data_IF_716583431402
#
_entry.id   IF_716583431402
#
_cell.length_a   1.000
_cell.length_b   1.000
_cell.length_c   1.000
_cell.angle_alpha   90.00
_cell.angle_beta   90.00
_cell.angle_gamma   90.00
#
_symmetry.space_group_name_H-M   'P 1'
#
loop_
_entity.id
_entity.type
_entity.pdbx_description
1 polymer ?
#
# COMPACT_ATOMS: atom_id res chain seq x y z
N UNK A 1 -1.25 8.94 7.72
CA UNK A 1 -2.10 9.41 6.95
C UNK A 1 -1.47 10.15 5.97
N UNK A 2 -0.69 9.64 4.98
CA UNK A 2 -0.54 10.42 3.77
C UNK A 2 -1.28 11.25 3.23
N UNK A 3 -1.03 13.08 2.74
CA UNK A 3 -1.86 13.61 2.42
C UNK A 3 -1.62 13.90 0.88
N UNK A 4 -2.38 13.36 -0.10
CA UNK A 4 -2.35 13.37 -1.30
C UNK A 4 -2.67 14.67 -1.64
N UNK A 5 -1.64 15.28 -1.81
CA UNK A 5 -1.99 16.72 -3.48
C UNK A 5 -1.07 16.83 -4.48
N UNK A 6 -2.12 16.11 -5.37
CA UNK A 6 -1.97 16.29 -6.49
C UNK A 6 -0.25 17.62 -7.03
N UNK A 7 0.37 17.44 -7.66
CA UNK A 7 1.37 18.30 -8.48
C UNK A 7 2.47 18.97 -7.42
N UNK A 8 2.31 18.29 -5.84
CA UNK A 8 3.06 19.05 -4.52
C UNK A 8 3.44 17.26 -4.39
N UNK A 9 2.84 16.58 -3.95
CA UNK A 9 3.12 15.32 -3.65
C UNK A 9 3.93 14.63 -4.46
N UNK A 10 5.75 13.54 -4.04
CA UNK A 10 6.90 13.01 -5.18
C UNK A 10 6.58 11.88 -4.50
N UNK A 11 6.91 11.15 -5.68
CA UNK A 11 6.96 9.56 -5.53
C UNK A 11 8.41 9.27 -4.98
N UNK A 12 7.90 8.41 -3.81
CA UNK A 12 9.33 8.48 -2.89
C UNK A 12 10.75 7.68 -3.38
N UNK A 13 10.17 7.00 -4.76
CA UNK A 13 10.69 5.81 -5.22
C UNK A 13 11.53 7.21 -6.96
N UNK A 14 11.26 7.71 -7.44
CA UNK A 14 11.63 8.26 -8.34
C UNK A 14 11.93 9.97 -7.97
N UNK A 15 11.44 10.36 -6.98
CA UNK A 15 11.60 11.75 -6.46
C UNK A 15 10.43 12.71 -7.20
N UNK A 16 9.84 11.98 -8.73
CA UNK A 16 9.30 12.86 -9.57
C UNK A 16 7.72 13.38 -8.65
N UNK A 17 6.85 13.93 -9.15
CA UNK A 17 5.52 14.78 -8.67
C UNK A 17 4.89 14.03 -9.22
N UNK A 18 3.39 13.62 -8.44
CA UNK A 18 2.35 12.75 -8.81
C UNK A 18 1.13 13.74 -9.42
N UNK A 19 1.28 13.59 -10.76
CA UNK A 19 -0.01 14.08 -11.48
C UNK A 19 -1.40 13.30 -11.42
N UNK A 20 -2.30 13.89 -11.47
CA UNK A 20 -3.88 13.62 -11.48
C UNK A 20 -4.11 12.02 -12.69
N UNK A 21 -3.12 12.29 -13.44
CA UNK A 21 -3.67 11.51 -14.41
C UNK A 21 -2.42 10.11 -14.80
N UNK A 22 -1.78 10.32 -13.52
CA UNK A 22 -1.05 9.02 -13.15
C UNK A 22 -1.75 7.37 -12.15
N UNK A 23 -1.39 6.83 -12.80
CA UNK A 23 -1.71 5.38 -11.73
C UNK A 23 -0.72 5.62 -10.79
N UNK A 24 -1.53 4.94 -9.27
CA UNK A 24 -0.78 5.37 -8.38
C UNK A 24 -0.71 4.29 -7.66
N UNK A 25 -0.30 3.71 -6.82
CA UNK A 25 -0.29 3.44 -5.47
C UNK A 25 -0.37 3.82 -3.80
N UNK A 26 -1.48 3.96 -3.81
CA UNK A 26 -1.73 4.35 -2.45
C UNK A 26 -1.82 3.47 -1.17
N UNK A 27 -0.93 4.42 -0.03
CA UNK A 27 -0.69 2.94 1.26
C UNK A 27 -1.30 4.26 2.48
N UNK A 28 -1.79 3.85 3.19
CA UNK A 28 -1.71 4.47 4.68
C UNK A 28 -0.35 3.73 5.58
N UNK A 29 0.24 4.64 6.55
CA UNK A 29 1.42 3.61 7.25
C UNK A 29 0.72 2.30 8.08
N UNK A 30 1.97 2.07 7.74
CA UNK A 30 1.57 0.27 7.57
C UNK A 30 2.62 -0.30 8.64
N UNK A 31 3.96 0.62 8.25
CA UNK A 31 5.23 0.19 9.18
C UNK A 31 5.56 0.48 10.53
N UNK A 32 5.32 0.52 11.58
CA UNK A 32 5.59 0.84 13.04
C UNK A 32 6.76 1.13 13.37
N UNK A 33 7.95 0.57 12.45
CA UNK A 33 9.54 0.79 12.98
C UNK A 33 10.24 1.29 12.00
N UNK A 34 10.70 2.55 12.55
CA UNK A 34 11.52 3.64 11.85
C UNK A 34 12.78 3.18 10.97
N UNK A 35 13.47 2.10 11.43
CA UNK A 35 14.55 1.71 11.30
C UNK A 35 14.19 0.17 10.17
N UNK A 36 12.97 0.20 9.53
CA UNK A 36 12.84 -0.42 8.54
C UNK A 36 12.65 0.04 6.92
N UNK A 37 13.30 -0.60 5.93
CA UNK A 37 13.86 0.19 4.86
C UNK A 37 12.19 0.75 4.16
N UNK A 38 10.77 -0.44 4.49
CA UNK A 38 10.01 -0.16 4.40
C UNK A 38 9.06 1.06 4.95
N UNK A 39 9.76 1.53 5.95
CA UNK A 39 8.96 2.80 7.08
C UNK A 39 8.52 3.79 5.80
N UNK A 40 9.88 4.80 5.14
CA UNK A 40 9.28 5.92 4.78
C UNK A 40 8.62 5.43 2.99
N UNK A 41 8.19 4.25 2.74
CA UNK A 41 7.41 4.09 1.91
C UNK A 41 6.06 3.82 2.28
N UNK A 42 5.87 3.55 3.50
CA UNK A 42 4.59 2.62 4.39
C UNK A 42 3.06 4.21 4.24
N UNK A 43 3.58 5.10 4.34
CA UNK A 43 2.62 6.10 4.44
C UNK A 43 3.11 7.11 3.20
N UNK A 44 2.65 6.63 2.26
CA UNK A 44 3.21 7.28 0.55
C UNK A 44 2.00 7.13 -0.04
N UNK A 45 2.29 7.82 -1.24
CA UNK A 45 1.97 7.60 -2.91
C UNK A 45 3.02 7.45 -3.82
N UNK A 46 3.14 6.39 -4.53
CA UNK A 46 3.91 6.16 -5.61
C UNK A 46 3.08 5.97 -6.66
N UNK A 47 3.80 6.12 -8.07
CA UNK A 47 3.78 5.95 -9.24
C UNK A 47 3.51 4.63 -9.21
N UNK A 48 2.47 3.85 -10.01
CA UNK A 48 2.65 2.10 -10.04
C UNK A 48 3.43 1.85 -11.05
N UNK A 49 3.77 2.34 -11.79
CA UNK A 49 5.10 2.18 -13.12
C UNK A 49 6.56 2.29 -11.72
N UNK A 50 6.90 2.96 -11.34
CA UNK A 50 7.97 2.78 -10.14
C UNK A 50 7.50 1.62 -9.22
N UNK A 51 6.58 1.23 -8.81
CA UNK A 51 6.12 0.22 -8.08
C UNK A 51 6.09 -1.74 -8.57
N UNK A 52 5.72 -1.47 -9.28
CA UNK A 52 5.94 -2.41 -10.31
C UNK A 52 7.21 -3.18 -10.80
N UNK A 53 8.25 -1.85 -10.69
CA UNK A 53 9.95 -1.76 -11.27
C UNK A 53 10.89 -1.58 -10.06
N UNK A 54 10.10 -1.48 -8.77
CA UNK A 54 10.85 -1.76 -7.12
C UNK A 54 11.03 -3.51 -7.05
N UNK A 55 12.47 -3.03 -6.49
CA UNK A 55 13.07 -4.68 -6.25
C UNK A 55 12.70 -4.73 -4.56
N UNK A 56 12.00 -4.11 -3.80
CA UNK A 56 11.67 -4.49 -2.55
C UNK A 56 9.94 -4.64 -3.00
N UNK A 57 8.95 -4.67 -3.91
CA UNK A 57 8.15 -4.58 -4.45
C UNK A 57 7.18 -5.83 -3.47
N UNK A 58 7.60 -6.90 -3.78
CA UNK A 58 7.25 -8.32 -3.22
C UNK A 58 7.03 -8.31 -1.74
N UNK A 59 8.51 -7.49 -0.84
CA UNK A 59 7.91 -7.56 0.45
C UNK A 59 7.19 -6.84 0.90
N UNK A 60 7.36 -5.71 0.21
CA UNK A 60 6.66 -4.42 0.65
C UNK A 60 4.93 -5.10 0.51
N UNK A 61 4.47 -5.92 -0.62
CA UNK A 61 2.99 -6.12 -0.66
C UNK A 61 2.77 -7.18 0.70
N UNK A 62 4.10 -8.41 0.70
CA UNK A 62 4.22 -9.13 1.90
C UNK A 62 3.30 -8.56 3.21
N UNK A 63 4.33 -7.30 3.67
CA UNK A 63 4.16 -7.33 4.76
C UNK A 63 2.58 -5.76 4.70
N UNK A 64 2.53 -5.31 4.11
CA UNK A 64 1.38 -4.97 3.63
C UNK A 64 0.52 -5.81 3.94
N UNK A 65 -0.10 -7.10 3.60
CA UNK A 65 -0.86 -8.05 3.94
C UNK A 65 -1.10 -8.53 5.53
N UNK A 66 0.16 -8.82 5.77
CA UNK A 66 0.54 -9.33 7.01
C UNK A 66 0.46 -8.60 8.39
N UNK A 67 0.02 -7.32 7.49
CA UNK A 67 -0.38 -5.87 8.95
C UNK A 67 -1.66 -5.34 8.41
N UNK A 68 -2.15 -4.85 7.91
CA UNK A 68 -3.29 -4.38 7.23
C UNK A 68 -4.15 -5.32 6.68
N UNK A 69 -3.80 -6.05 6.04
CA UNK A 69 -4.75 -7.27 5.85
C UNK A 69 -5.19 -8.24 6.83
N UNK A 70 -4.44 -8.54 7.65
CA UNK A 70 -5.16 -8.47 9.23
C UNK A 70 -6.19 -8.00 9.64
N UNK A 71 -6.30 -6.64 9.58
CA UNK A 71 -7.45 -6.20 9.76
C UNK A 71 -8.91 -6.33 9.55
N UNK A 72 -9.72 -6.93 10.22
CA UNK A 72 -11.24 -6.90 9.58
C UNK A 72 -11.82 -5.45 9.64
N UNK A 73 -12.51 -4.64 8.97
CA UNK A 73 -12.98 -3.99 9.48
C UNK A 73 -14.66 -4.29 9.98
N UNK A 74 -15.14 -2.79 10.34
CA UNK A 74 -16.31 -3.17 10.61
C UNK A 74 -17.79 -3.69 9.96
N UNK A 75 -17.39 -3.43 8.86
CA UNK A 75 -18.06 -4.27 7.07
C UNK A 75 -17.95 -5.28 7.14
N UNK A 76 -17.03 -6.02 8.31
CA UNK A 76 -16.28 -7.88 7.82
C UNK A 76 -15.23 -8.40 6.76
N UNK A 77 -15.00 -6.72 5.92
CA UNK A 77 -14.31 -6.90 4.46
C UNK A 77 -12.46 -7.08 5.57
N UNK A 78 -11.36 -7.07 4.50
CA UNK A 78 -10.33 -6.61 5.39
C UNK A 78 -9.45 -6.09 3.71
N UNK A 79 -8.55 -5.37 3.81
CA UNK A 79 -7.47 -5.25 2.50
C UNK A 79 -6.46 -6.55 1.96
N UNK A 80 -6.80 -6.55 1.16
CA UNK A 80 -5.58 -7.66 0.26
C UNK A 80 -4.87 -6.18 -1.10
N UNK A 81 -3.52 -6.68 -0.64
CA UNK A 81 -2.70 -5.57 -1.66
C UNK A 81 -2.38 -7.16 -2.95
N UNK A 82 -2.58 -6.63 -4.50
CA UNK A 82 -2.11 -7.84 -5.46
C UNK A 82 -0.62 -7.42 -5.61
N UNK A 83 0.07 -8.00 -6.26
CA UNK A 83 0.98 -7.43 -6.70
C UNK A 83 1.96 -6.75 -7.64
N UNK A 84 0.67 -5.77 -8.05
CA UNK A 84 0.85 -4.89 -8.97
C UNK A 84 0.66 -3.90 -8.25
N UNK A 85 0.38 -3.84 -7.03
CA UNK A 85 0.22 -2.28 -5.92
C UNK A 85 -1.62 -2.10 -6.07
N UNK A 86 -2.61 -2.96 -6.00
CA UNK A 86 -3.71 -2.72 -6.40
C UNK A 86 -4.47 -3.05 -4.69
N UNK A 87 -4.66 -2.02 -4.06
CA UNK A 87 -5.79 -2.90 -2.78
C UNK A 87 -7.48 -2.86 -3.54
N UNK A 88 -7.48 -4.60 -2.73
CA UNK A 88 -8.91 -4.57 -2.68
C UNK A 88 -9.66 -4.98 -1.32
N UNK A 89 -10.76 -4.28 -1.32
CA UNK A 89 -11.00 -4.73 -0.17
C UNK A 89 -12.13 -5.98 0.11
N UNK A 90 -11.73 -7.23 0.47
CA UNK A 90 -12.60 -8.73 0.18
C UNK A 90 -13.02 -8.82 1.43
N UNK A 91 -14.22 -9.98 1.51
CA UNK A 91 -15.20 -10.08 2.16
C UNK A 91 -13.71 -11.19 3.24
N UNK A 92 -14.25 -11.20 4.54
CA UNK A 92 -13.35 -11.94 5.48
C UNK A 92 -14.27 -13.73 5.60
N UNK A 93 -14.22 -14.60 4.80
CA UNK A 93 -14.35 -15.53 5.02
C UNK A 93 -14.67 -15.92 6.52
N UNK A 94 -15.69 -16.29 7.18
CA UNK A 94 -15.96 -16.37 8.16
C UNK A 94 -15.18 -18.17 8.12
N UNK A 95 -14.37 -18.96 9.15
CA UNK A 95 -13.84 -20.41 9.37
C UNK A 95 -15.07 -20.97 9.88
N UNK A 96 -16.24 -20.70 9.08
CA UNK A 96 -17.35 -21.89 9.76
C UNK A 96 -17.60 -22.73 8.62
N UNK A 97 -16.49 -23.22 8.44
CA UNK A 97 -16.84 -25.14 8.10
C UNK A 97 -16.04 -26.25 8.87
N UNK A 98 -16.61 -26.94 10.23
CA UNK A 98 -16.27 -27.77 10.26
C UNK A 98 -16.01 -28.08 11.06
#
# INVERSE_FOLDING_TARGET
MAFFIPGISCCPLCKLKIDINMEIVGTTHFVSDPKDPLYEYSDAVIHKKCFTSWTLRNEFVKKYNETIGKITWGNGTYHHMSEDGKITSLPRQNADNN
#
